data_IF_773110386491
#
_entry.id   IF_773110386491
#
_cell.length_a   1.000
_cell.length_b   1.000
_cell.length_c   1.000
_cell.angle_alpha   90.00
_cell.angle_beta   90.00
_cell.angle_gamma   90.00
#
_symmetry.space_group_name_H-M   'P 1'
#
loop_
_entity.id
_entity.type
_entity.pdbx_description
1 polymer ?
#
# COMPACT_ATOMS: atom_id res chain seq x y z
N UNK A 1 -42.04 4.03 -3.99
CA UNK A 1 -40.86 2.91 -4.65
C UNK A 1 -39.65 3.65 -4.27
N UNK A 2 -39.33 4.79 -2.87
CA UNK A 2 -38.28 5.78 -2.74
C UNK A 2 -37.45 4.69 -1.70
N UNK A 3 -38.33 5.04 -0.68
CA UNK A 3 -36.95 4.72 0.89
C UNK A 3 -36.17 3.28 1.09
N UNK A 4 -36.51 2.27 0.07
CA UNK A 4 -35.96 0.60 -0.05
C UNK A 4 -34.27 1.37 -0.73
N UNK A 5 -34.58 1.94 -1.86
CA UNK A 5 -33.43 2.35 -2.68
C UNK A 5 -32.88 3.49 -2.20
N UNK A 6 -32.88 3.98 -1.91
CA UNK A 6 -32.65 5.52 -0.47
C UNK A 6 -31.69 4.22 0.19
N UNK A 7 -32.11 3.54 0.92
CA UNK A 7 -31.37 2.70 2.34
C UNK A 7 -30.04 1.86 1.47
N UNK A 8 -30.41 1.18 0.53
CA UNK A 8 -29.68 0.15 0.04
C UNK A 8 -28.76 1.26 -0.48
N UNK A 9 -28.62 2.60 -0.93
CA UNK A 9 -27.13 3.43 -1.75
C UNK A 9 -26.50 4.22 -1.05
N UNK A 10 -27.57 4.28 0.46
CA UNK A 10 -26.97 4.41 2.04
C UNK A 10 -25.80 3.38 2.29
N UNK A 11 -26.13 2.21 2.48
CA UNK A 11 -25.74 1.17 3.09
C UNK A 11 -24.27 0.88 1.83
N UNK A 12 -24.78 0.85 0.60
CA UNK A 12 -23.83 0.42 -0.33
C UNK A 12 -22.52 1.74 -0.15
N UNK A 13 -22.64 2.70 -0.08
CA UNK A 13 -22.36 4.33 0.17
C UNK A 13 -20.70 3.62 1.24
N UNK A 14 -22.21 3.32 2.32
CA UNK A 14 -21.28 3.18 3.74
C UNK A 14 -19.91 2.43 3.54
N UNK A 15 -20.61 0.92 3.23
CA UNK A 15 -19.61 0.04 2.86
C UNK A 15 -18.26 -0.04 2.05
N UNK A 16 -18.63 0.82 1.00
CA UNK A 16 -17.54 1.62 -0.46
C UNK A 16 -16.31 2.55 0.83
N UNK A 17 -17.33 3.20 1.32
CA UNK A 17 -16.35 4.40 2.55
C UNK A 17 -15.36 3.96 3.01
N UNK A 18 -16.00 2.56 3.79
CA UNK A 18 -15.04 1.87 4.77
C UNK A 18 -14.01 0.68 4.14
N UNK A 19 -14.50 0.53 2.87
CA UNK A 19 -13.48 -0.18 2.23
C UNK A 19 -12.19 0.92 1.82
N UNK A 20 -12.78 2.17 1.37
CA UNK A 20 -11.59 2.99 0.93
C UNK A 20 -10.59 3.67 2.05
N UNK A 21 -11.73 3.49 3.02
CA UNK A 21 -10.61 4.23 4.34
C UNK A 21 -9.64 2.74 4.72
N UNK A 22 -9.76 1.69 4.91
CA UNK A 22 -8.76 0.43 5.11
C UNK A 22 -8.02 0.60 4.51
N UNK A 23 -8.31 0.60 2.89
CA UNK A 23 -7.24 0.65 1.95
C UNK A 23 -6.08 1.86 2.11
N UNK A 24 -6.67 2.69 2.50
CA UNK A 24 -5.47 4.02 2.31
C UNK A 24 -4.74 3.73 4.03
N UNK A 25 -5.26 3.42 4.93
CA UNK A 25 -4.44 2.80 6.15
C UNK A 25 -3.39 1.70 5.99
N UNK A 26 -4.12 0.90 5.10
CA UNK A 26 -2.87 0.22 4.45
C UNK A 26 -2.42 0.21 3.41
N UNK A 27 -2.35 1.43 2.73
CA UNK A 27 -1.26 1.58 1.94
C UNK A 27 -0.27 2.80 2.38
N UNK A 28 -0.69 3.77 4.08
CA UNK A 28 -0.17 4.47 4.47
C UNK A 28 0.78 3.43 5.64
N UNK A 29 0.53 2.11 5.85
CA UNK A 29 2.22 1.27 6.76
C UNK A 29 3.25 0.72 6.46
N UNK A 30 4.21 1.82 6.85
CA UNK A 30 5.72 1.34 7.24
C UNK A 30 6.44 0.38 7.82
N UNK A 31 6.98 -1.00 6.92
CA UNK A 31 7.33 -1.91 7.78
C UNK A 31 8.90 -1.61 7.42
N UNK A 32 9.15 -1.61 8.63
CA UNK A 32 10.75 -1.38 9.38
C UNK A 32 11.22 -2.72 9.83
N UNK A 33 12.79 -2.65 9.00
CA UNK A 33 13.80 -3.28 9.41
C UNK A 33 14.20 -3.30 10.50
N UNK A 34 14.75 -4.69 10.89
CA UNK A 34 15.28 -4.97 12.54
C UNK A 34 16.15 -3.95 12.62
N UNK A 35 16.89 -3.48 11.77
CA UNK A 35 17.95 -2.47 12.44
C UNK A 35 17.44 -1.25 12.67
N UNK A 36 16.44 -0.62 11.67
CA UNK A 36 15.91 0.45 11.88
C UNK A 36 16.21 1.71 11.14
N UNK A 37 17.04 1.11 10.28
CA UNK A 37 17.65 2.06 9.01
C UNK A 37 16.91 1.98 7.56
N UNK A 38 15.86 1.19 7.62
CA UNK A 38 15.12 1.46 6.63
C UNK A 38 13.60 0.70 6.76
N UNK A 39 13.04 1.62 5.72
CA UNK A 39 11.57 1.27 6.06
C UNK A 39 11.10 0.96 4.40
N UNK A 40 9.56 0.32 4.77
CA UNK A 40 9.74 -0.07 3.06
C UNK A 40 8.17 0.50 3.19
N UNK A 41 7.04 0.71 2.27
CA UNK A 41 5.70 0.92 2.06
C UNK A 41 5.44 0.76 0.94
N UNK A 42 4.08 0.15 0.38
CA UNK A 42 3.68 -0.39 -0.91
C UNK A 42 2.38 0.99 -0.85
N UNK A 43 3.10 1.03 -2.11
CA UNK A 43 1.82 2.54 -3.17
C UNK A 43 1.40 1.30 -4.40
N UNK A 44 0.51 2.12 -4.92
CA UNK A 44 -0.05 1.16 -6.30
C UNK A 44 -0.52 2.10 -7.08
N UNK A 45 -0.15 1.88 -8.15
CA UNK A 45 -0.35 3.02 -9.40
C UNK A 45 -0.93 2.29 -10.36
N UNK A 46 -2.31 3.06 -10.48
CA UNK A 46 -2.94 2.58 -11.83
C UNK A 46 -1.70 3.45 -13.07
N UNK A 47 -2.07 1.92 -14.24
CA UNK A 47 -1.88 1.49 -15.49
C UNK A 47 -2.93 1.41 -16.55
N UNK A 48 -2.13 1.26 -17.94
CA UNK A 48 -3.21 1.35 -18.81
C UNK A 48 -3.74 -0.55 -18.88
N UNK A 49 -2.94 -1.22 -18.09
CA UNK A 49 -3.35 -2.97 -18.61
C UNK A 49 -3.85 -2.93 -16.49
N UNK A 50 -4.13 -2.10 -15.71
CA UNK A 50 -4.45 -2.51 -14.41
C UNK A 50 -3.88 -1.80 -13.38
N UNK A 51 -3.64 -2.50 -12.47
CA UNK A 51 -2.87 -1.88 -10.89
C UNK A 51 -1.26 -2.27 -10.77
N UNK A 52 -0.43 -1.63 -10.91
CA UNK A 52 0.86 -2.33 -10.64
C UNK A 52 1.20 -1.72 -9.08
N UNK A 53 1.98 -2.23 -8.27
CA UNK A 53 2.32 -2.30 -6.38
C UNK A 53 3.88 -1.55 -7.39
N UNK A 54 4.17 -0.41 -6.15
CA UNK A 54 5.50 0.37 -6.17
C UNK A 54 5.56 0.10 -4.85
N UNK A 55 7.12 -0.16 -4.54
CA UNK A 55 7.59 -0.22 -2.93
C UNK A 55 8.23 0.95 -2.78
N UNK A 56 7.81 2.27 -1.65
CA UNK A 56 8.82 3.02 -1.24
C UNK A 56 9.83 2.87 -0.48
N UNK A 57 10.94 2.77 -0.70
CA UNK A 57 12.23 2.51 0.35
C UNK A 57 12.43 3.97 0.45
N UNK A 58 12.34 4.10 2.08
CA UNK A 58 13.07 5.39 3.34
C UNK A 58 14.20 4.47 3.68
N UNK A 59 15.39 5.38 3.92
CA UNK A 59 16.41 4.77 4.34
C UNK A 59 16.96 5.99 5.64
N UNK A 60 17.86 6.01 6.57
CA UNK A 60 18.26 6.87 7.36
C UNK A 60 17.13 6.92 8.71
N UNK A 61 18.01 7.66 9.95
CA UNK A 61 17.82 7.45 11.49
C UNK A 61 16.51 8.04 11.70
N UNK A 62 16.72 9.67 11.07
CA UNK A 62 15.64 10.56 11.34
C UNK A 62 14.90 11.50 10.08
N UNK A 63 13.77 11.94 10.49
CA UNK A 63 12.95 12.55 9.39
C UNK A 63 13.55 13.50 8.47
N UNK A 64 14.78 14.18 8.87
CA UNK A 64 15.66 14.85 8.38
C UNK A 64 16.49 14.35 7.59
N UNK A 65 16.75 13.43 7.63
CA UNK A 65 18.18 12.62 6.72
C UNK A 65 17.35 11.76 6.18
N UNK A 66 15.67 11.48 6.12
CA UNK A 66 15.23 10.71 5.41
C UNK A 66 15.12 10.61 3.43
N UNK A 67 16.32 9.33 3.20
CA UNK A 67 15.67 9.62 1.95
C UNK A 67 15.04 8.09 1.36
N UNK A 68 14.31 8.86 0.14
CA UNK A 68 13.59 8.09 0.23
C UNK A 68 13.25 7.48 -1.86
N UNK A 69 13.27 6.19 -2.23
CA UNK A 69 13.71 5.73 -3.64
C UNK A 69 12.32 4.98 -3.53
N UNK A 70 12.11 4.85 -4.93
CA UNK A 70 11.14 4.38 -5.89
C UNK A 70 12.02 2.60 -5.82
N UNK A 71 11.04 1.70 -5.84
CA UNK A 71 11.54 0.38 -5.76
C UNK A 71 9.95 -0.25 -6.74
N UNK A 72 10.67 -0.88 -8.19
CA UNK A 72 9.55 -1.18 -8.88
C UNK A 72 9.12 -2.93 -7.98
N UNK A 73 7.39 -2.91 -7.99
CA UNK A 73 6.84 -3.99 -7.69
C UNK A 73 6.63 -5.39 -8.53
N UNK A 74 6.51 -6.27 -8.02
CA UNK A 74 5.99 -7.32 -9.29
C UNK A 74 4.79 -7.30 -9.92
N UNK A 75 4.93 -7.56 -11.14
CA UNK A 75 3.32 -7.48 -11.76
C UNK A 75 2.50 -6.45 -11.78
N UNK A 76 1.41 -7.17 -12.71
CA UNK A 76 0.15 -6.21 -13.17
C UNK A 76 -1.33 -6.66 -12.50
N UNK A 77 -1.64 -6.09 -11.60
CA UNK A 77 -3.11 -7.13 -10.91
C UNK A 77 -4.24 -6.14 -11.57
N UNK A 78 -4.87 -6.88 -11.75
CA UNK A 78 -6.72 -6.40 -12.34
C UNK A 78 -7.58 -5.51 -10.88
N UNK A 79 -7.02 -5.34 -9.93
CA UNK A 79 -6.92 -4.38 -9.05
C UNK A 79 -6.45 -4.07 -7.84
N UNK A 80 -7.23 -2.59 -7.39
CA UNK A 80 -5.76 -1.93 -6.72
C UNK A 80 -5.51 -2.83 -5.50
N UNK A 81 -6.84 -3.36 -4.89
CA UNK A 81 -6.21 -4.40 -3.30
C UNK A 81 -5.56 -5.36 -3.73
N UNK A 82 -5.83 -5.82 -4.50
CA UNK A 82 -4.95 -6.97 -5.20
C UNK A 82 -3.55 -6.39 -5.81
N UNK A 83 -3.23 -5.45 -6.11
CA UNK A 83 -2.10 -5.00 -6.35
C UNK A 83 -1.47 -4.45 -4.89
N UNK A 84 -2.11 -3.76 -4.19
CA UNK A 84 -1.88 -3.41 -2.61
C UNK A 84 -1.31 -4.72 -1.95
N UNK A 85 -2.28 -5.82 -1.49
CA UNK A 85 -1.97 -7.02 -0.94
C UNK A 85 -0.82 -7.13 -0.88
N UNK A 86 -0.50 -7.57 -2.95
CA UNK A 86 1.23 -8.05 -3.01
C UNK A 86 2.35 -7.34 -2.63
N UNK A 87 1.64 -5.40 -3.23
CA UNK A 87 2.75 -4.82 -2.30
C UNK A 87 3.66 -4.81 -1.08
N UNK A 88 2.06 -5.05 -0.44
CA UNK A 88 2.47 -5.05 0.99
C UNK A 88 3.01 -6.19 1.21
N UNK A 89 2.85 -7.42 1.35
CA UNK A 89 3.72 -8.89 1.20
C UNK A 89 5.36 -8.47 1.10
N UNK A 90 5.45 -7.84 -0.01
CA UNK A 90 6.88 -7.28 -0.80
C UNK A 90 7.43 -6.70 0.21
N UNK A 91 6.64 -5.38 0.37
CA UNK A 91 7.34 -4.59 1.46
C UNK A 91 8.06 -5.35 2.72
N UNK A 92 6.90 -6.03 3.36
CA UNK A 92 6.87 -6.80 4.81
C UNK A 92 8.48 -7.75 4.53
N UNK A 93 8.31 -8.67 2.97
CA UNK A 93 9.83 -9.32 2.99
C UNK A 93 11.08 -8.87 2.69
N UNK A 94 10.77 -7.19 1.96
CA UNK A 94 11.98 -6.83 1.98
C UNK A 94 12.32 -5.86 3.46
N UNK A 95 11.87 -5.68 4.89
CA UNK A 95 11.90 -5.20 5.31
C UNK A 95 12.70 -6.69 6.86
N UNK A 96 12.33 -7.73 6.30
CA UNK A 96 12.90 -8.96 6.92
C UNK A 96 14.48 -9.22 6.41
N UNK A 97 14.44 -8.82 4.87
CA UNK A 97 16.04 -9.50 4.69
C UNK A 97 17.17 -8.33 4.96
N UNK A 98 17.57 -8.89 5.75
CA UNK A 98 18.69 -8.48 7.07
C UNK A 98 19.98 -7.75 5.96
N UNK A 99 20.47 -8.25 5.44
CA UNK A 99 21.63 -7.89 4.50
C UNK A 99 21.56 -7.10 2.97
N UNK A 100 20.32 -7.27 2.55
CA UNK A 100 20.36 -6.38 1.32
C UNK A 100 20.21 -5.29 1.28
N UNK A 101 19.62 -4.89 2.15
CA UNK A 101 19.19 -3.11 2.43
C UNK A 101 19.45 -2.49 3.57
N UNK A 102 20.29 -2.94 4.31
CA UNK A 102 21.07 -2.38 5.26
C UNK A 102 22.29 -1.24 5.07
#
# INVERSE_FOLDING_TARGET
>A
MSSIMLSLITRLSGALNRLAGNLQQQQAEWFTNRSGRCSFKADVVPTENGFTPVISRRTGFTQRDWRVDQLPGAGTYATARKALRAGRLMAQQMAELRYRFD
#
